data_IF_643062058172
#
_entry.id   IF_643062058172
#
_cell.length_a   1.000
_cell.length_b   1.000
_cell.length_c   1.000
_cell.angle_alpha   90.00
_cell.angle_beta   90.00
_cell.angle_gamma   90.00
#
_symmetry.space_group_name_H-M   'P 1'
#
loop_
_entity.id
_entity.type
_entity.pdbx_description
1 polymer ?
#
# COMPACT_ATOMS: atom_id res chain seq x y z
N UNK A 1 -2.03 17.77 12.83
CA UNK A 1 -2.90 17.11 11.51
C UNK A 1 -2.20 17.80 9.99
N UNK A 2 -2.48 19.14 10.20
CA UNK A 2 -2.09 20.31 9.36
C UNK A 2 -0.29 19.99 9.00
N UNK A 3 0.75 19.21 9.84
CA UNK A 3 1.95 18.93 9.31
C UNK A 3 2.12 17.37 8.62
N UNK A 4 1.04 16.59 8.26
CA UNK A 4 1.29 15.23 7.82
C UNK A 4 0.71 15.20 6.70
N UNK A 5 -0.29 15.80 6.42
CA UNK A 5 -1.16 16.10 5.09
C UNK A 5 0.04 16.79 4.36
N UNK A 6 0.34 18.01 4.64
CA UNK A 6 1.70 18.74 3.64
C UNK A 6 2.64 17.93 3.62
N UNK A 7 3.55 16.96 4.55
CA UNK A 7 4.22 15.89 4.50
C UNK A 7 4.02 14.76 3.37
N UNK A 8 2.70 14.73 2.52
CA UNK A 8 2.22 13.60 1.76
C UNK A 8 2.03 14.12 0.58
N UNK A 9 1.13 15.49 0.71
CA UNK A 9 0.55 16.39 -0.50
C UNK A 9 1.71 16.43 -1.20
N UNK A 10 2.97 17.23 -0.47
CA UNK A 10 3.44 18.11 -1.14
C UNK A 10 4.42 17.59 -2.37
N UNK A 11 4.94 16.30 -1.57
CA UNK A 11 6.05 15.30 -2.30
C UNK A 11 5.24 14.54 -3.25
N UNK A 12 4.05 14.69 -3.42
CA UNK A 12 3.12 13.69 -4.28
C UNK A 12 3.10 14.78 -5.74
N UNK A 13 2.47 16.26 -5.27
CA UNK A 13 2.41 17.07 -6.47
C UNK A 13 4.10 17.66 -6.88
N UNK A 14 4.89 17.54 -6.09
CA UNK A 14 6.19 17.31 -7.31
C UNK A 14 6.39 16.30 -7.52
N UNK A 15 6.29 15.10 -7.69
CA UNK A 15 6.38 13.95 -8.55
C UNK A 15 5.40 13.86 -9.54
N UNK A 16 4.39 14.37 -9.13
CA UNK A 16 2.88 14.08 -10.70
C UNK A 16 3.85 15.05 -11.32
N UNK A 17 4.48 16.28 -10.71
CA UNK A 17 4.56 17.46 -11.63
C UNK A 17 5.99 17.02 -12.29
N UNK A 18 6.65 16.56 -11.96
CA UNK A 18 7.82 15.90 -12.36
C UNK A 18 7.64 14.94 -13.85
N UNK A 19 6.64 14.18 -13.35
CA UNK A 19 6.18 13.08 -14.78
C UNK A 19 5.47 13.36 -15.48
N UNK A 20 4.60 14.45 -15.36
CA UNK A 20 3.81 15.33 -16.40
C UNK A 20 4.27 15.18 -17.61
N UNK A 21 5.68 15.85 -17.87
CA UNK A 21 6.32 16.01 -19.01
C UNK A 21 6.31 14.37 -19.68
N UNK A 22 7.42 13.29 -19.02
CA UNK A 22 7.14 12.27 -19.09
C UNK A 22 5.34 11.73 -19.80
N UNK A 23 4.31 11.76 -19.12
CA UNK A 23 3.53 11.04 -20.03
C UNK A 23 3.17 12.32 -20.76
N UNK A 24 3.09 13.53 -21.23
CA UNK A 24 2.73 14.05 -22.63
C UNK A 24 3.52 13.21 -23.27
N UNK A 25 5.03 13.20 -23.49
CA UNK A 25 6.25 12.60 -24.14
C UNK A 25 5.40 11.07 -24.98
N UNK A 26 4.93 10.25 -24.11
CA UNK A 26 4.50 8.97 -24.04
C UNK A 26 3.49 8.98 -25.00
N UNK A 27 2.52 10.20 -24.61
CA UNK A 27 0.86 10.31 -24.93
C UNK A 27 1.52 10.61 -26.55
N UNK A 28 2.41 11.52 -27.14
CA UNK A 28 2.33 12.00 -28.01
C UNK A 28 3.55 11.47 -28.89
N UNK A 29 4.63 10.20 -28.45
CA UNK A 29 4.86 9.31 -29.15
C UNK A 29 4.58 8.17 -29.83
N UNK A 30 2.99 8.39 -29.19
CA UNK A 30 1.80 6.78 -29.65
C UNK A 30 0.74 7.51 -30.37
N UNK A 31 0.80 9.02 -30.45
CA UNK A 31 -0.42 9.46 -31.40
C UNK A 31 -1.79 9.82 -30.42
N UNK A 32 -1.15 9.61 -29.16
CA UNK A 32 -2.89 9.19 -28.57
C UNK A 32 -2.86 11.34 -27.59
N UNK A 33 -3.68 11.79 -27.39
CA UNK A 33 -3.96 12.94 -27.35
C UNK A 33 -4.78 12.85 -25.56
N UNK A 34 -4.20 12.70 -24.33
CA UNK A 34 -4.59 12.77 -23.18
C UNK A 34 -5.97 14.23 -23.37
N UNK A 35 -7.24 13.90 -23.11
CA UNK A 35 -8.55 15.07 -22.51
C UNK A 35 -7.54 15.74 -21.25
N UNK A 36 -8.40 17.00 -21.03
CA UNK A 36 -8.45 17.56 -20.35
C UNK A 36 -8.50 17.54 -18.59
N UNK A 37 -9.78 16.53 -18.88
CA UNK A 37 -10.41 15.54 -17.49
C UNK A 37 -9.43 14.53 -17.56
N UNK A 38 -8.61 13.64 -18.21
CA UNK A 38 -7.78 12.82 -17.82
C UNK A 38 -6.34 13.65 -17.03
N UNK A 39 -5.97 14.90 -17.76
CA UNK A 39 -4.76 15.51 -16.66
C UNK A 39 -5.34 16.12 -15.51
N UNK A 40 -6.62 16.11 -15.56
CA UNK A 40 -7.47 16.46 -13.94
C UNK A 40 -7.64 15.59 -13.33
N UNK A 41 -7.95 14.41 -13.46
CA UNK A 41 -7.63 12.84 -12.54
C UNK A 41 -6.33 12.36 -12.41
N UNK A 42 -5.88 12.33 -13.94
CA UNK A 42 -4.32 11.82 -13.15
C UNK A 42 -3.30 13.15 -12.28
N UNK A 43 -3.84 14.33 -12.01
CA UNK A 43 -3.06 15.01 -11.17
C UNK A 43 -3.59 15.28 -9.54
N UNK A 44 -4.69 14.82 -9.42
CA UNK A 44 -5.55 14.68 -8.32
C UNK A 44 -6.04 13.81 -8.18
N UNK A 45 -6.23 12.32 -8.47
CA UNK A 45 -7.39 11.37 -8.42
C UNK A 45 -7.29 9.79 -8.69
N UNK A 46 -6.80 9.38 -10.01
CA UNK A 46 -6.37 8.10 -10.15
C UNK A 46 -5.29 8.30 -11.83
N UNK A 47 -4.15 7.53 -11.86
CA UNK A 47 -3.85 7.28 -13.45
C UNK A 47 -4.60 6.38 -14.21
N UNK A 48 -4.61 6.32 -15.22
CA UNK A 48 -5.51 5.45 -16.13
C UNK A 48 -3.66 4.28 -16.03
N UNK A 49 -4.13 3.08 -15.67
CA UNK A 49 -3.26 1.79 -15.42
C UNK A 49 -2.36 1.31 -16.07
N UNK A 50 -2.14 2.20 -17.27
CA UNK A 50 -1.24 1.24 -18.64
C UNK A 50 0.16 2.20 -18.73
N UNK A 51 0.78 2.59 -17.80
CA UNK A 51 1.74 2.92 -17.60
C UNK A 51 2.56 2.54 -15.93
N UNK A 52 3.38 1.80 -15.65
CA UNK A 52 3.73 0.97 -14.58
C UNK A 52 4.78 2.06 -13.96
N UNK A 53 5.19 3.49 -14.58
CA UNK A 53 5.79 4.49 -13.66
C UNK A 53 4.86 4.76 -12.47
N UNK A 54 3.29 5.00 -12.45
CA UNK A 54 2.25 5.45 -11.78
C UNK A 54 1.75 4.62 -10.67
N UNK A 55 2.34 3.08 -10.54
CA UNK A 55 1.79 2.08 -9.60
C UNK A 55 2.46 2.25 -8.09
N UNK A 56 3.29 3.60 -7.87
CA UNK A 56 3.59 4.11 -6.99
C UNK A 56 2.82 4.92 -6.04
N UNK A 57 1.95 5.63 -6.99
CA UNK A 57 1.01 6.80 -7.01
C UNK A 57 -0.49 6.52 -6.48
N UNK A 58 -1.03 5.01 -6.86
CA UNK A 58 -2.35 4.82 -6.43
C UNK A 58 -2.90 4.88 -4.91
N UNK A 59 -1.77 4.93 -4.28
CA UNK A 59 -2.20 5.01 -2.70
C UNK A 59 -2.21 6.61 -2.14
N UNK A 60 -2.11 7.46 -3.07
CA UNK A 60 -2.25 9.00 -2.32
C UNK A 60 -3.77 9.49 -2.33
N UNK A 61 -4.32 9.10 -3.06
CA UNK A 61 -5.58 9.42 -3.26
C UNK A 61 -6.54 8.75 -1.71
N UNK A 62 -6.37 7.58 -1.96
CA UNK A 62 -6.83 6.88 -0.48
C UNK A 62 -6.27 7.77 0.76
N UNK A 63 -4.98 7.86 0.59
CA UNK A 63 -4.20 8.40 1.81
C UNK A 63 -4.59 9.77 2.12
N UNK A 64 -4.93 10.80 1.33
CA UNK A 64 -5.50 12.07 1.49
C UNK A 64 -6.83 11.64 2.45
N UNK A 65 -7.81 11.24 1.45
CA UNK A 65 -9.09 10.71 1.70
C UNK A 65 -8.82 10.30 3.53
N UNK A 66 -8.41 9.14 3.61
CA UNK A 66 -8.21 8.34 5.05
C UNK A 66 -7.78 9.65 6.16
N UNK A 67 -6.35 10.53 5.61
CA UNK A 67 -6.26 11.71 6.95
C UNK A 67 -7.02 12.74 6.94
N UNK A 68 -8.48 12.69 5.93
CA UNK A 68 -9.24 13.64 6.11
C UNK A 68 -10.50 13.13 7.29
N UNK A 69 -10.86 11.90 7.27
CA UNK A 69 -11.35 11.45 7.86
C UNK A 69 -10.97 10.85 9.16
N UNK A 70 -9.86 10.50 9.28
CA UNK A 70 -9.09 10.18 10.53
C UNK A 70 -9.77 10.76 11.62
N UNK A 71 -9.49 12.14 11.87
CA UNK A 71 -9.53 13.10 13.06
C UNK A 71 -11.21 12.43 13.64
N UNK A 72 -12.33 12.36 12.13
CA UNK A 72 -13.97 12.09 12.69
C UNK A 72 -13.21 10.87 13.37
N UNK A 73 -13.26 10.48 12.86
CA UNK A 73 -13.15 8.68 13.53
C UNK A 73 -12.56 8.51 14.94
N UNK A 74 -11.36 9.08 15.22
CA UNK A 74 -10.48 9.08 16.23
C UNK A 74 -11.25 10.27 17.26
N UNK A 75 -12.03 11.20 16.79
CA UNK A 75 -12.85 11.73 18.00
C UNK A 75 -13.94 11.12 18.52
N UNK A 76 -14.87 10.28 17.57
CA UNK A 76 -15.99 9.27 17.75
C UNK A 76 -15.19 8.24 18.58
N UNK A 77 -14.42 7.50 17.93
CA UNK A 77 -13.98 6.52 19.27
C UNK A 77 -13.36 6.80 20.67
N UNK A 78 -12.72 8.43 20.74
CA UNK A 78 -12.44 8.49 22.08
C UNK A 78 -13.92 8.80 22.65
N UNK A 79 -14.55 9.91 22.18
CA UNK A 79 -15.61 9.72 22.55
C UNK A 79 -16.85 8.74 23.46
N UNK A 80 -16.97 8.05 22.13
CA UNK A 80 -18.33 6.52 22.16
C UNK A 80 -17.69 5.22 22.57
N UNK A 81 -15.86 5.26 22.62
CA UNK A 81 -15.45 4.07 22.36
C UNK A 81 -16.27 2.29 22.08
N UNK A 82 -16.45 2.80 20.63
CA UNK A 82 -17.28 1.65 20.43
C UNK A 82 -16.42 0.48 19.82
N UNK A 83 -16.94 -0.82 20.55
CA UNK A 83 -16.39 -2.28 20.51
C UNK A 83 -16.01 -2.25 19.10
N UNK A 84 -14.69 -3.04 19.11
CA UNK A 84 -14.19 -3.21 17.39
C UNK A 84 -14.81 -4.12 16.51
N UNK A 85 -15.97 -4.59 16.94
CA UNK A 85 -16.83 -5.40 16.69
C UNK A 85 -17.69 -4.67 15.14
N UNK A 86 -17.68 -3.17 16.02
CA UNK A 86 -18.73 -2.73 15.31
C UNK A 86 -17.89 -2.03 14.16
N UNK A 87 -16.60 -1.71 14.68
CA UNK A 87 -15.79 -1.23 12.94
C UNK A 87 -16.35 -3.00 11.85
N UNK A 88 -16.07 -4.07 12.11
CA UNK A 88 -16.19 -4.82 11.73
C UNK A 88 -17.23 -5.20 10.46
N UNK A 89 -18.56 -4.73 11.27
CA UNK A 89 -20.02 -4.36 10.64
C UNK A 89 -19.45 -3.98 9.49
N UNK A 90 -19.44 -2.55 9.80
CA UNK A 90 -19.27 -1.30 9.04
C UNK A 90 -18.73 -1.65 8.12
N UNK A 91 -17.61 -2.63 8.45
CA UNK A 91 -16.85 -2.83 6.97
C UNK A 91 -17.52 -3.87 6.12
N UNK A 92 -18.28 -5.01 6.71
CA UNK A 92 -18.99 -6.07 5.82
C UNK A 92 -19.98 -5.26 5.13
N UNK A 93 -21.03 -4.47 5.61
CA UNK A 93 -21.91 -3.56 5.21
C UNK A 93 -21.54 -2.93 3.88
N UNK A 94 -20.20 -2.08 4.18
CA UNK A 94 -19.63 -1.71 3.22
C UNK A 94 -19.52 -2.66 1.79
N UNK A 95 -18.81 -3.86 2.49
CA UNK A 95 -18.79 -4.51 0.84
C UNK A 95 -20.22 -5.17 0.05
N UNK A 96 -20.77 -5.77 1.20
CA UNK A 96 -21.95 -5.56 0.58
C UNK A 96 -22.53 -4.86 -0.69
N UNK A 97 -22.39 -3.44 -0.17
CA UNK A 97 -22.92 -2.46 -1.17
C UNK A 97 -21.63 -1.88 -1.99
N UNK A 98 -20.77 -2.62 -2.25
CA UNK A 98 -19.72 -2.49 -3.37
C UNK A 98 -19.89 -1.76 -4.65
N UNK A 99 -21.02 -2.14 -5.19
CA UNK A 99 -21.99 -1.84 -6.23
C UNK A 99 -22.15 -0.52 -6.71
N UNK A 100 -22.48 -0.13 -5.67
CA UNK A 100 -23.00 1.43 -5.44
C UNK A 100 -22.11 2.32 -4.84
N UNK A 101 -21.09 2.39 -5.10
CA UNK A 101 -19.72 3.30 -5.34
C UNK A 101 -18.43 3.19 -5.67
N UNK A 102 -17.61 3.90 -5.91
CA UNK A 102 -16.45 3.71 -6.83
C UNK A 102 -15.37 3.18 -5.98
N UNK A 103 -14.60 2.23 -6.38
CA UNK A 103 -13.46 1.88 -5.96
C UNK A 103 -12.29 2.54 -5.13
N UNK A 104 -12.33 3.73 -5.55
CA UNK A 104 -11.28 4.67 -4.71
C UNK A 104 -12.24 4.72 -2.90
N UNK A 105 -13.56 4.67 -3.04
CA UNK A 105 -14.10 4.37 -1.82
C UNK A 105 -14.12 3.63 -1.14
N UNK A 106 -13.70 2.38 -1.83
CA UNK A 106 -13.99 0.68 -1.34
C UNK A 106 -12.15 1.20 -0.38
N UNK A 107 -11.23 1.26 -1.56
CA UNK A 107 -10.18 1.35 -0.46
C UNK A 107 -9.92 1.97 0.29
N UNK A 108 -10.83 3.18 0.15
CA UNK A 108 -10.47 4.32 1.52
C UNK A 108 -11.06 3.45 2.66
N UNK A 109 -11.98 2.83 2.61
CA UNK A 109 -12.82 2.79 3.61
C UNK A 109 -11.92 1.11 4.61
N UNK A 110 -11.18 0.42 3.28
CA UNK A 110 -10.44 -0.51 3.96
C UNK A 110 -9.15 -0.31 4.55
N UNK A 111 -8.72 0.34 4.06
CA UNK A 111 -7.33 1.12 4.71
C UNK A 111 -7.55 2.03 5.65
N UNK A 112 -8.61 2.32 5.93
CA UNK A 112 -8.93 3.22 6.83
C UNK A 112 -9.71 2.24 8.03
N UNK A 113 -10.58 1.43 8.08
CA UNK A 113 -10.41 0.34 8.57
C UNK A 113 -9.16 -0.29 9.56
N UNK A 114 -8.23 -0.43 8.75
CA UNK A 114 -6.72 -1.08 9.16
C UNK A 114 -5.80 -0.24 9.94
N UNK A 115 -6.28 1.39 9.71
CA UNK A 115 -5.56 2.08 10.48
C UNK A 115 -6.36 2.33 11.75
N UNK A 116 -7.59 2.47 11.61
CA UNK A 116 -8.27 2.34 13.33
C UNK A 116 -7.67 1.48 13.77
N UNK A 117 -7.63 0.33 13.02
CA UNK A 117 -7.61 -0.91 14.51
C UNK A 117 -5.99 -0.60 14.47
N UNK A 118 -5.28 -0.34 13.45
CA UNK A 118 -4.04 -0.41 14.08
C UNK A 118 -3.45 0.41 15.20
N UNK A 119 -3.98 1.69 15.21
CA UNK A 119 -3.93 2.99 16.24
C UNK A 119 -4.39 2.94 17.48
N UNK A 120 -5.56 2.16 17.76
CA UNK A 120 -6.22 2.32 18.53
C UNK A 120 -7.09 0.64 19.25
N UNK A 121 -6.92 -0.64 18.49
CA UNK A 121 -7.32 -1.57 19.05
C UNK A 121 -6.20 -2.66 19.11
N UNK A 122 -5.36 -2.67 18.38
CA UNK A 122 -3.70 -3.53 18.44
C UNK A 122 -3.62 -3.28 20.01
N UNK A 123 -3.64 -2.78 20.40
CA UNK A 123 -3.09 -2.11 21.94
C UNK A 123 -3.55 -2.54 23.19
N UNK A 124 -4.34 -3.56 23.13
CA UNK A 124 -5.49 -4.57 23.77
C UNK A 124 -6.29 -5.56 22.71
N UNK A 125 -5.70 -6.60 22.63
CA UNK A 125 -6.24 -7.80 22.27
C UNK A 125 -7.00 -8.24 23.12
N UNK A 126 -8.94 -7.56 22.81
CA UNK A 126 -9.75 -8.21 23.82
C UNK A 126 -10.18 -9.44 23.44
N UNK A 127 -10.54 -10.23 23.81
CA UNK A 127 -12.06 -11.18 23.02
C UNK A 127 -12.51 -10.90 21.96
N UNK A 128 -12.93 -9.90 21.46
CA UNK A 128 -13.43 -8.93 20.45
C UNK A 128 -12.37 -9.72 19.10
N UNK A 129 -10.85 -9.21 19.42
CA UNK A 129 -10.29 -8.80 18.44
C UNK A 129 -9.98 -10.57 17.88
N UNK A 130 -9.91 -11.50 19.13
CA UNK A 130 -9.56 -12.88 18.64
C UNK A 130 -10.98 -13.40 17.77
N UNK A 131 -11.87 -12.86 18.30
CA UNK A 131 -12.82 -13.54 17.47
C UNK A 131 -13.13 -13.12 16.10
N UNK A 132 -12.65 -11.58 15.55
CA UNK A 132 -12.84 -10.92 14.38
C UNK A 132 -11.41 -11.86 13.81
N UNK A 133 -10.22 -11.95 14.36
CA UNK A 133 -8.87 -13.15 13.64
C UNK A 133 -9.30 -14.61 13.43
N UNK A 134 -9.99 -15.56 14.62
CA UNK A 134 -10.51 -16.28 13.93
C UNK A 134 -11.61 -16.43 13.34
N UNK A 135 -12.81 -15.33 13.09
CA UNK A 135 -13.49 -15.49 11.26
C UNK A 135 -12.48 -15.43 10.48
N UNK A 136 -11.96 -14.79 10.29
CA UNK A 136 -10.73 -13.97 9.38
C UNK A 136 -9.88 -15.11 8.90
N UNK A 137 -9.14 -16.14 9.73
CA UNK A 137 -8.67 -16.92 9.56
C UNK A 137 -9.09 -18.12 8.95
N UNK A 138 -10.70 -18.45 9.35
CA UNK A 138 -11.52 -19.88 8.58
C UNK A 138 -11.94 -19.03 7.33
N UNK A 139 -12.06 -18.14 7.15
CA UNK A 139 -12.34 -17.12 5.52
C UNK A 139 -11.39 -17.66 4.69
N UNK A 140 -9.80 -17.44 5.15
CA UNK A 140 -8.65 -17.51 4.39
C UNK A 140 -8.81 -18.87 4.21
N UNK A 141 -8.74 -20.06 5.54
CA UNK A 141 -8.58 -21.02 4.77
C UNK A 141 -9.85 -21.57 4.25
N UNK A 142 -11.10 -21.13 4.24
CA UNK A 142 -12.01 -21.39 2.97
C UNK A 142 -11.90 -21.40 1.73
N UNK A 143 -11.40 -20.23 1.44
CA UNK A 143 -10.74 -19.25 0.42
C UNK A 143 -9.86 -20.25 -0.55
N UNK A 144 -9.32 -20.39 -0.05
CA UNK A 144 -7.74 -21.23 -0.35
C UNK A 144 -7.39 -22.65 -0.06
N UNK A 145 -7.98 -23.12 0.75
CA UNK A 145 -8.21 -24.38 0.92
C UNK A 145 -9.61 -25.15 -0.02
N UNK A 146 -10.48 -24.50 0.35
CA UNK A 146 -12.06 -25.47 -0.17
C UNK A 146 -11.94 -24.41 -1.80
N UNK A 147 -12.27 -23.28 -1.93
CA UNK A 147 -12.45 -22.51 -3.35
C UNK A 147 -11.38 -23.08 -3.76
N UNK A 148 -10.13 -23.21 -3.45
CA UNK A 148 -9.10 -23.47 -4.29
C UNK A 148 -8.41 -22.24 -5.03
N UNK A 149 -8.82 -21.02 -4.70
CA UNK A 149 -8.58 -19.54 -5.20
C UNK A 149 -6.98 -19.19 -5.48
N UNK A 150 -6.98 -18.59 -6.91
CA UNK A 150 -5.48 -18.41 -6.45
C UNK A 150 -5.19 -17.22 -5.50
N UNK A 151 -4.05 -17.42 -5.12
CA UNK A 151 -2.89 -16.44 -4.19
C UNK A 151 -2.59 -15.51 -4.75
N UNK A 152 -3.38 -14.74 -5.65
CA UNK A 152 -2.94 -13.52 -6.44
C UNK A 152 -3.21 -12.63 -5.48
N UNK A 153 -2.44 -11.93 -4.48
CA UNK A 153 -2.84 -10.82 -3.04
C UNK A 153 -2.61 -9.90 -3.88
N UNK A 154 -2.02 -9.48 -4.99
CA UNK A 154 -1.39 -7.92 -5.90
C UNK A 154 -3.34 -7.76 -6.56
N UNK A 155 -3.74 -9.11 -7.12
CA UNK A 155 -5.49 -8.58 -7.29
C UNK A 155 -6.25 -8.22 -6.61
N UNK A 156 -5.99 -9.01 -5.52
CA UNK A 156 -7.06 -8.82 -4.18
C UNK A 156 -7.02 -7.08 -3.43
N UNK A 157 -5.51 -6.80 -3.86
CA UNK A 157 -5.53 -5.50 -3.28
C UNK A 157 -5.57 -4.54 -3.94
N UNK A 158 -6.34 -4.44 -5.82
CA UNK A 158 -6.63 -3.28 -6.67
C UNK A 158 -7.75 -3.87 -7.49
N UNK A 159 -9.10 -3.33 -6.79
CA UNK A 159 -9.81 -2.77 -5.48
C UNK A 159 -9.25 -4.26 -4.28
N UNK A 160 -9.10 -3.08 -3.28
CA UNK A 160 -9.09 -3.88 -1.87
C UNK A 160 -9.94 -4.75 -1.55
N UNK A 161 -10.37 -6.20 -1.33
CA UNK A 161 -11.72 -6.82 -1.34
C UNK A 161 -11.84 -7.65 -0.09
N UNK A 162 -13.10 -8.46 0.16
CA UNK A 162 -12.49 -9.33 1.68
C UNK A 162 -11.44 -10.26 1.88
N UNK A 163 -11.12 -10.63 1.08
CA UNK A 163 -9.82 -11.98 0.89
C UNK A 163 -8.85 -11.07 1.30
N UNK A 164 -8.89 -9.76 0.62
CA UNK A 164 -7.15 -8.97 1.07
C UNK A 164 -7.21 -8.46 2.85
N UNK A 165 -8.68 -8.53 2.97
CA UNK A 165 -8.64 -7.76 4.60
C UNK A 165 -9.02 -9.00 5.83
N UNK A 166 -9.50 -10.26 4.89
CA UNK A 166 -9.07 -11.28 6.11
C UNK A 166 -7.61 -11.68 6.07
N UNK A 167 -7.11 -11.86 4.79
CA UNK A 167 -5.64 -12.02 5.04
C UNK A 167 -4.84 -10.79 6.01
N UNK A 168 -5.05 -9.48 5.72
CA UNK A 168 -4.73 -8.45 6.43
C UNK A 168 -5.08 -8.78 8.09
N UNK A 169 -5.82 -9.26 8.17
CA UNK A 169 -6.54 -9.66 9.62
C UNK A 169 -5.73 -10.90 10.39
N UNK A 170 -5.48 -11.61 9.37
CA UNK A 170 -4.94 -12.96 9.69
C UNK A 170 -3.39 -12.59 10.07
N UNK A 171 -2.58 -11.86 8.99
CA UNK A 171 -0.69 -12.01 9.71
C UNK A 171 -0.68 -11.05 10.67
N UNK A 172 -1.33 -9.56 10.77
CA UNK A 172 -1.62 -8.72 11.79
C UNK A 172 -1.98 -9.20 13.14
N UNK A 173 -3.20 -10.05 13.25
CA UNK A 173 -3.47 -10.72 14.30
C UNK A 173 -3.09 -11.44 15.05
N UNK A 174 -2.11 -12.37 14.08
CA UNK A 174 -1.03 -13.66 14.07
C UNK A 174 0.06 -12.86 14.77
N UNK A 175 0.50 -12.27 13.56
CA UNK A 175 1.71 -12.19 13.31
C UNK A 175 2.27 -10.30 14.01
N UNK A 176 1.80 -9.82 13.83
CA UNK A 176 1.87 -8.38 14.17
C UNK A 176 2.55 -8.24 15.46
N UNK A 177 2.50 -8.97 16.44
CA UNK A 177 2.97 -7.93 17.51
C UNK A 177 4.57 -8.74 17.49
N UNK A 178 4.89 -10.02 17.01
CA UNK A 178 5.95 -10.66 16.92
C UNK A 178 6.62 -9.77 15.83
N UNK A 179 6.24 -9.35 14.68
CA UNK A 179 6.92 -8.55 13.44
C UNK A 179 7.39 -7.37 14.28
N UNK A 180 6.25 -6.81 14.89
CA UNK A 180 6.83 -5.50 16.12
C UNK A 180 8.39 -5.77 16.66
N UNK A 181 8.04 -6.82 17.69
CA UNK A 181 9.61 -7.27 18.81
C UNK A 181 10.67 -7.48 17.68
N UNK A 182 10.40 -8.03 16.66
CA UNK A 182 11.65 -8.46 15.66
C UNK A 182 12.37 -6.95 15.38
N UNK A 183 11.03 -6.26 14.65
CA UNK A 183 11.32 -4.68 13.97
C UNK A 183 12.16 -3.85 14.87
N UNK A 184 11.97 -3.39 16.19
CA UNK A 184 12.31 -3.00 17.34
C UNK A 184 13.23 -3.37 17.55
N UNK A 185 13.61 -4.86 17.74
CA UNK A 185 15.06 -5.58 18.05
C UNK A 185 16.39 -5.45 16.95
N UNK A 186 15.79 -5.51 15.65
CA UNK A 186 16.79 -5.02 14.41
C UNK A 186 16.62 -3.61 14.17
N UNK A 187 15.95 -2.72 14.65
CA UNK A 187 16.32 -1.06 14.82
C UNK A 187 17.44 -0.99 16.17
N UNK A 188 17.01 -1.54 17.10
CA UNK A 188 18.12 -1.12 18.34
C UNK A 188 19.22 -1.83 17.87
N UNK A 189 19.76 -3.22 17.81
CA UNK A 189 20.86 -3.89 17.31
C UNK A 189 21.42 -3.11 16.09
N UNK A 190 20.66 -2.94 14.69
CA UNK A 190 21.57 -3.04 13.63
C UNK A 190 21.65 -1.55 12.94
N UNK A 191 22.70 -0.24 12.86
CA UNK A 191 22.79 1.22 12.90
C UNK A 191 22.22 1.12 11.37
N UNK A 192 22.55 0.30 10.50
CA UNK A 192 22.30 0.31 9.15
C UNK A 192 20.38 0.39 9.47
N UNK A 193 19.71 -0.79 10.09
CA UNK A 193 18.53 -0.52 9.99
C UNK A 193 17.33 0.60 10.37
N UNK A 194 18.21 1.09 11.46
CA UNK A 194 17.78 1.99 12.71
C UNK A 194 17.79 3.43 11.45
N UNK A 195 19.33 3.52 10.39
CA UNK A 195 19.35 4.46 9.68
C UNK A 195 17.80 4.83 8.53
N UNK A 196 17.91 3.20 7.64
CA UNK A 196 16.30 3.02 6.89
C UNK A 196 15.27 3.70 7.48
N UNK A 197 15.44 3.15 9.09
CA UNK A 197 13.57 3.74 9.51
C UNK A 197 13.79 5.02 9.75
N UNK A 198 14.93 5.71 10.19
CA UNK A 198 15.01 7.28 10.04
C UNK A 198 14.58 8.00 8.96
N UNK A 199 15.12 7.46 7.82
CA UNK A 199 14.85 8.13 6.31
C UNK A 199 13.79 7.83 5.91
N UNK A 200 13.18 6.86 6.40
CA UNK A 200 11.85 6.43 5.75
C UNK A 200 10.73 6.87 6.92
N UNK A 201 11.03 7.88 8.02
CA UNK A 201 9.97 8.11 9.13
C UNK A 201 10.00 9.86 8.74
N UNK A 202 11.53 10.43 8.31
CA UNK A 202 11.31 11.62 7.82
C UNK A 202 11.10 12.35 7.09
N UNK A 203 11.32 11.40 5.25
CA UNK A 203 11.38 11.83 4.42
C UNK A 203 10.23 11.30 3.60
N UNK A 204 9.33 10.29 4.65
CA UNK A 204 7.54 10.13 4.74
C UNK A 204 7.37 9.93 2.66
N UNK A 205 6.91 10.29 1.83
CA UNK A 205 6.45 10.58 0.64
C UNK A 205 7.53 10.82 -0.24
N UNK A 206 8.44 11.37 0.20
CA UNK A 206 9.38 11.79 -0.95
C UNK A 206 9.91 10.44 -1.01
N UNK A 207 10.53 9.44 -0.42
CA UNK A 207 10.92 7.82 -0.61
C UNK A 207 10.41 7.30 -2.03
N UNK A 208 8.91 7.49 -2.14
CA UNK A 208 8.47 7.35 -3.26
C UNK A 208 8.83 7.43 -4.56
N UNK A 209 8.98 8.53 -4.52
CA UNK A 209 9.89 9.51 -5.88
C UNK A 209 10.80 8.73 -6.30
N UNK A 210 12.40 8.37 -5.34
CA UNK A 210 13.30 7.71 -4.96
C UNK A 210 13.19 6.11 -5.91
N UNK A 211 12.33 5.92 -5.26
CA UNK A 211 11.59 4.30 -4.98
C UNK A 211 11.01 4.14 -6.50
N UNK A 212 10.43 4.54 -7.23
CA UNK A 212 9.77 4.64 -8.84
C UNK A 212 10.80 4.56 -9.41
N UNK A 213 11.90 6.09 -9.41
CA UNK A 213 13.18 5.65 -10.04
C UNK A 213 13.70 4.76 -10.37
N UNK A 214 14.66 4.40 -8.96
CA UNK A 214 14.92 2.72 -8.57
C UNK A 214 14.41 1.55 -9.14
N UNK A 215 13.65 1.56 -9.79
CA UNK A 215 12.53 0.48 -9.95
C UNK A 215 12.49 0.28 -11.68
N UNK A 216 12.40 1.78 -11.71
CA UNK A 216 12.67 1.88 -13.39
C UNK A 216 13.88 1.29 -13.87
N UNK A 217 15.34 1.96 -13.36
CA UNK A 217 16.31 1.61 -13.64
C UNK A 217 16.68 0.06 -13.13
N UNK A 218 16.23 -0.15 -12.69
CA UNK A 218 16.35 -1.65 -12.19
C UNK A 218 16.13 -2.57 -13.30
N UNK A 219 14.05 -2.14 -13.57
CA UNK A 219 13.70 -2.75 -15.19
C UNK A 219 14.10 -2.44 -16.01
N UNK A 220 15.33 -1.32 -15.95
CA UNK A 220 15.94 -1.31 -17.64
C UNK A 220 17.24 -1.84 -17.45
N UNK A 221 17.77 -2.17 -16.26
CA UNK A 221 18.93 -3.25 -16.02
C UNK A 221 18.74 -4.43 -16.78
N UNK A 222 17.43 -4.83 -16.51
CA UNK A 222 16.91 -5.96 -16.26
C UNK A 222 16.55 -6.63 -18.10
N UNK A 223 16.17 -5.80 -18.89
CA UNK A 223 15.81 -5.02 -20.07
C UNK A 223 17.30 -5.14 -20.95
N UNK A 224 18.00 -4.55 -20.55
CA UNK A 224 19.57 -4.42 -21.67
C UNK A 224 20.03 -5.28 -21.38
N UNK A 225 20.02 -5.97 -20.24
CA UNK A 225 21.30 -7.23 -20.16
C UNK A 225 20.32 -8.77 -20.81
N UNK A 226 18.89 -8.54 -21.50
CA UNK A 226 18.34 -9.62 -21.74
C UNK A 226 17.58 -10.47 -20.75
N UNK A 227 17.93 -10.25 -19.72
CA UNK A 227 17.68 -11.51 -18.57
C UNK A 227 16.21 -11.32 -17.61
N UNK A 228 15.62 -11.21 -18.72
CA UNK A 228 13.75 -11.46 -18.66
C UNK A 228 13.20 -12.72 -18.82
N UNK A 229 13.94 -13.49 -19.72
CA UNK A 229 14.15 -14.99 -20.14
C UNK A 229 14.29 -16.26 -18.58
N UNK A 230 15.83 -15.48 -18.68
CA UNK A 230 16.70 -16.58 -17.67
C UNK A 230 16.12 -16.52 -16.28
N UNK A 231 15.56 -15.17 -15.93
CA UNK A 231 15.20 -15.49 -14.64
C UNK A 231 13.89 -16.05 -14.64
N UNK A 232 12.95 -15.88 -15.60
CA UNK A 232 11.60 -16.47 -15.52
C UNK A 232 11.47 -17.79 -15.14
N UNK A 233 12.76 -18.61 -15.94
CA UNK A 233 12.91 -20.57 -15.97
C UNK A 233 13.34 -20.80 -14.95
N UNK A 234 13.98 -19.61 -13.77
CA UNK A 234 14.34 -20.67 -12.71
C UNK A 234 14.44 -19.44 -11.72
N UNK A 235 13.56 -20.32 -10.70
CA UNK A 235 13.06 -20.16 -9.73
C UNK A 235 14.11 -19.37 -8.51
N UNK A 236 15.31 -20.15 -8.35
CA UNK A 236 16.34 -19.88 -7.30
C UNK A 236 17.05 -18.25 -7.91
N UNK A 237 16.70 -17.87 -9.47
CA UNK A 237 16.96 -16.57 -9.63
C UNK A 237 16.46 -15.72 -9.40
N UNK A 238 14.64 -16.16 -9.71
CA UNK A 238 13.51 -15.24 -9.50
C UNK A 238 13.82 -14.91 -8.13
N UNK A 239 13.97 -15.60 -6.89
CA UNK A 239 14.37 -15.42 -5.31
C UNK A 239 15.61 -14.53 -5.35
N UNK A 240 16.77 -14.84 -5.94
CA UNK A 240 17.97 -13.81 -6.27
C UNK A 240 17.75 -12.89 -6.23
N UNK A 241 16.73 -12.76 -7.55
CA UNK A 241 16.52 -11.40 -8.41
C UNK A 241 15.75 -9.97 -7.65
N UNK A 242 14.44 -11.35 -6.52
CA UNK A 242 13.61 -10.83 -5.39
C UNK A 242 14.35 -9.86 -3.95
N UNK A 243 15.60 -10.60 -3.82
CA UNK A 243 16.33 -10.11 -2.43
C UNK A 243 17.02 -8.88 -3.14
N UNK A 244 17.67 -9.04 -3.92
CA UNK A 244 18.84 -8.38 -4.49
C UNK A 244 18.03 -6.93 -5.23
N UNK A 245 16.98 -6.98 -5.60
CA UNK A 245 16.22 -6.40 -6.48
C UNK A 245 15.85 -5.29 -5.32
N UNK A 246 15.33 -6.14 -3.81
CA UNK A 246 14.91 -5.24 -2.67
C UNK A 246 16.46 -4.74 -2.59
N UNK A 247 17.65 -5.39 -2.30
CA UNK A 247 18.30 -4.76 -1.38
C UNK A 247 18.96 -3.37 -2.44
N UNK A 248 18.91 -3.68 -3.65
CA UNK A 248 19.25 -2.79 -4.41
C UNK A 248 18.40 -1.48 -4.55
N UNK A 249 17.22 -1.34 -4.68
CA UNK A 249 15.99 -0.39 -4.28
C UNK A 249 16.56 0.08 -3.31
N UNK A 250 16.62 -0.49 -2.10
CA UNK A 250 17.02 0.05 -0.51
C UNK A 250 17.99 0.56 -0.79
N UNK A 251 19.47 0.56 -0.91
CA UNK A 251 20.59 1.14 -0.98
C UNK A 251 20.15 2.80 -2.12
N UNK A 252 19.74 2.38 -3.58
CA UNK A 252 19.30 3.74 -3.94
C UNK A 252 18.33 5.07 -3.32
N UNK A 253 17.70 4.34 -2.74
CA UNK A 253 16.57 4.85 -2.09
C UNK A 253 17.31 5.65 -0.78
N UNK A 254 18.58 4.99 -0.28
CA UNK A 254 19.45 5.76 0.78
C UNK A 254 20.55 6.71 0.11
N UNK A 255 21.09 6.55 -1.07
CA UNK A 255 22.04 7.27 -1.60
C UNK A 255 21.40 8.66 -2.19
N UNK A 256 20.34 8.91 -2.36
CA UNK A 256 19.70 10.12 -3.21
C UNK A 256 19.18 10.66 -1.63
N UNK A 257 19.25 10.31 -0.65
CA UNK A 257 18.61 11.15 0.57
C UNK A 257 19.82 10.92 1.53
#
# INVERSE_FOLDING_TARGET
MKGRVKRVAIPYWKYALCCLPAVLYIYWKHGLIISLDGVVSYVFFNPPVENRIFDHIWFISPYILISLCLPFCASFIRRYKPPFVFWGIVLILSQLFKSYYPDLLQTVVIYLFFTIWGLYYTKRLGWQNVVCVVVAVGYVVYAFGIEKRPFDLQANKFPPNLLFLAYGLTILGIGGSYMKKGLVLLYDKFRIVRYYIDIYSKEGYEIYLVHAFSTLLLGGFKRALGLNQIIAEHLSLQLIYIVIGFLFLLNVNIYIF
#
